data_IF_143583109551
#
_entry.id   IF_143583109551
#
_cell.length_a   1.000
_cell.length_b   1.000
_cell.length_c   1.000
_cell.angle_alpha   90.00
_cell.angle_beta   90.00
_cell.angle_gamma   90.00
#
_symmetry.space_group_name_H-M   'P 1'
#
loop_
_entity.id
_entity.type
_entity.pdbx_description
1 polymer ?
#
# COMPACT_ATOMS: atom_id res chain seq x y z
N UNK A 1 12.50 17.20 -8.58
CA UNK A 1 13.17 16.22 -7.37
C UNK A 1 13.38 14.48 -8.50
N UNK A 2 14.51 14.35 -8.00
CA UNK A 2 14.98 13.35 -8.95
C UNK A 2 14.09 11.84 -8.56
N UNK A 3 13.96 11.04 -9.56
CA UNK A 3 12.78 9.76 -9.43
C UNK A 3 13.88 8.64 -8.39
N UNK A 4 13.97 8.72 -7.28
CA UNK A 4 14.33 7.88 -6.38
C UNK A 4 13.33 6.32 -7.02
N UNK A 5 14.50 5.60 -7.66
CA UNK A 5 13.82 4.22 -7.74
C UNK A 5 13.87 3.10 -6.28
N UNK A 6 13.00 2.53 -6.38
CA UNK A 6 13.01 1.61 -5.06
C UNK A 6 14.38 0.76 -4.79
N UNK A 7 15.45 0.75 -4.13
CA UNK A 7 16.57 -0.07 -4.32
C UNK A 7 15.50 -1.70 -4.29
N UNK A 8 16.55 -2.44 -4.49
CA UNK A 8 16.56 -4.21 -4.23
C UNK A 8 15.96 -4.93 -2.73
N UNK A 9 17.12 -3.81 -2.02
CA UNK A 9 17.13 -4.48 -0.63
C UNK A 9 15.60 -3.96 -0.35
N UNK A 10 15.19 -2.66 -0.44
CA UNK A 10 13.93 -1.86 0.25
C UNK A 10 12.70 -2.68 -0.64
N UNK A 11 12.85 -3.46 -1.13
CA UNK A 11 11.69 -3.77 -2.14
C UNK A 11 11.42 -5.42 -0.97
N UNK A 12 12.64 -6.14 -0.79
CA UNK A 12 12.89 -7.39 0.27
C UNK A 12 12.31 -7.39 1.09
N UNK A 13 12.72 -6.13 1.59
CA UNK A 13 11.96 -5.88 3.39
C UNK A 13 10.88 -5.17 2.92
N UNK A 14 9.89 -4.70 2.25
CA UNK A 14 8.56 -4.52 1.78
C UNK A 14 7.75 -5.97 1.62
N UNK A 15 8.58 -6.51 1.20
CA UNK A 15 7.51 -8.14 0.57
C UNK A 15 7.37 -8.65 2.00
N UNK A 16 8.53 -8.84 3.36
CA UNK A 16 8.18 -9.50 4.29
C UNK A 16 7.73 -8.65 5.27
N UNK A 17 7.48 -7.17 5.27
CA UNK A 17 6.57 -6.66 5.71
C UNK A 17 4.87 -7.26 5.64
N UNK A 18 4.97 -6.81 4.20
CA UNK A 18 3.50 -7.38 4.15
C UNK A 18 3.42 -8.84 4.29
N UNK A 19 4.27 -9.79 3.70
CA UNK A 19 3.94 -11.22 4.08
C UNK A 19 3.41 -11.37 5.61
N UNK A 20 4.61 -10.55 6.40
CA UNK A 20 4.07 -10.79 7.92
C UNK A 20 2.58 -10.44 8.22
N UNK A 21 2.50 -9.13 7.62
CA UNK A 21 0.88 -8.75 7.96
C UNK A 21 0.07 -9.72 7.45
N UNK A 22 0.15 -10.12 6.55
CA UNK A 22 -0.79 -10.93 5.68
C UNK A 22 -1.14 -11.93 6.68
N UNK A 23 -0.09 -12.88 7.09
CA UNK A 23 -0.01 -14.04 8.20
C UNK A 23 -0.28 -13.52 9.25
N UNK A 24 -0.40 -12.69 10.10
CA UNK A 24 -0.51 -12.03 11.23
C UNK A 24 -1.82 -11.59 11.68
N UNK A 25 -2.19 -10.52 10.55
CA UNK A 25 -3.63 -9.23 11.03
C UNK A 25 -4.55 -10.05 9.91
N UNK A 26 -4.17 -10.56 9.10
CA UNK A 26 -5.24 -11.22 8.20
C UNK A 26 -4.78 -12.35 8.15
N UNK A 27 -4.15 -13.52 8.81
CA UNK A 27 -4.57 -14.88 8.85
C UNK A 27 -6.29 -15.58 8.46
N UNK A 28 -7.03 -15.04 9.21
CA UNK A 28 -8.17 -15.66 8.73
C UNK A 28 -8.85 -15.40 7.94
N UNK A 29 -8.63 -14.19 6.85
CA UNK A 29 -8.95 -13.02 5.86
C UNK A 29 -8.04 -13.37 4.80
N UNK A 30 -8.08 -14.10 4.10
CA UNK A 30 -6.92 -14.51 3.11
C UNK A 30 -7.22 -13.69 1.94
N UNK A 31 -8.85 -13.90 1.84
CA UNK A 31 -8.97 -12.59 0.50
C UNK A 31 -8.89 -11.17 0.43
N UNK A 32 -8.68 -10.83 1.91
CA UNK A 32 -8.52 -9.30 2.08
C UNK A 32 -6.34 -9.39 1.82
N UNK A 33 -5.84 -10.02 1.52
CA UNK A 33 -4.13 -9.75 1.74
C UNK A 33 -3.58 -9.25 0.87
N UNK A 34 -2.93 -8.29 0.85
CA UNK A 34 -1.80 -7.60 -0.27
C UNK A 34 -1.11 -8.05 -1.07
N UNK A 35 -0.97 -8.07 -2.00
CA UNK A 35 0.27 -7.81 -3.25
C UNK A 35 1.30 -6.80 -3.51
N UNK A 36 2.07 -6.62 -3.62
CA UNK A 36 3.03 -5.67 -3.68
C UNK A 36 3.15 -5.65 -5.44
N UNK A 37 3.11 -4.54 -5.95
CA UNK A 37 3.56 -4.44 -7.30
C UNK A 37 4.09 -3.09 -7.26
N UNK A 38 5.36 -2.99 -8.08
CA UNK A 38 6.28 -1.78 -8.06
C UNK A 38 6.65 -1.65 -9.64
N UNK A 39 6.99 0.38 -9.42
CA UNK A 39 6.89 0.88 -10.95
C UNK A 39 7.84 2.27 -10.49
N UNK A 40 9.05 2.10 -10.82
CA UNK A 40 9.98 3.21 -10.46
C UNK A 40 10.12 3.32 -9.16
N UNK A 41 9.50 4.45 -8.50
CA UNK A 41 9.34 4.87 -7.18
C UNK A 41 8.20 4.36 -6.54
N UNK A 42 7.30 3.83 -7.16
CA UNK A 42 6.15 3.59 -6.52
C UNK A 42 5.83 2.05 -6.30
N UNK A 43 5.74 1.96 -4.97
CA UNK A 43 4.55 0.46 -4.68
C UNK A 43 3.37 0.45 -4.33
N UNK A 44 2.81 -0.18 -5.24
CA UNK A 44 1.35 -0.62 -5.43
C UNK A 44 0.73 -1.42 -4.75
N UNK A 45 -0.03 -1.16 -3.32
CA UNK A 45 -0.90 -2.17 -2.61
C UNK A 45 -2.13 -2.72 -3.58
N UNK A 46 -1.94 -4.01 -3.88
CA UNK A 46 -4.00 -4.59 -4.22
C UNK A 46 -4.28 -5.67 -3.41
N UNK A 47 -5.13 -5.78 -3.29
CA UNK A 47 -5.84 -7.30 -3.16
C UNK A 47 -5.95 -7.81 -4.15
N UNK A 48 -5.38 -9.48 -4.10
CA UNK A 48 -4.99 -10.72 -5.22
C UNK A 48 -6.85 -10.74 -5.36
N UNK A 49 -7.39 -11.33 -6.81
CA UNK A 49 -8.38 -12.24 -7.09
C UNK A 49 -8.04 -12.65 -8.15
N UNK A 50 -9.08 -13.94 -8.46
CA UNK A 50 -8.22 -14.75 -9.33
C UNK A 50 -8.46 -14.32 -10.35
N UNK A 51 -8.92 -13.36 -11.15
CA UNK A 51 -8.72 -13.19 -12.56
C UNK A 51 -8.13 -11.41 -12.62
N UNK A 52 -8.42 -10.48 -11.57
CA UNK A 52 -7.70 -9.18 -11.21
C UNK A 52 -6.90 -8.93 -10.34
N UNK A 53 -6.17 -7.55 -10.11
CA UNK A 53 -5.99 -7.47 -9.21
C UNK A 53 -6.64 -6.13 -8.49
N UNK A 54 -7.55 -5.71 -7.05
CA UNK A 54 -8.07 -5.01 -6.74
C UNK A 54 -7.11 -3.64 -6.03
N UNK A 55 -7.36 -2.42 -6.73
CA UNK A 55 -6.57 -1.33 -6.04
C UNK A 55 -6.74 -1.08 -5.02
N UNK A 56 -5.88 -0.78 -3.89
CA UNK A 56 -6.10 -0.48 -2.80
C UNK A 56 -5.42 1.42 -2.30
N UNK A 57 -3.89 1.25 -2.20
CA UNK A 57 -3.00 2.60 -2.03
C UNK A 57 -2.38 1.95 -2.98
N UNK A 58 -1.21 3.62 -2.97
CA UNK A 58 -0.03 3.38 -3.56
C UNK A 58 0.74 4.24 -2.78
N UNK A 59 2.06 4.00 -2.27
CA UNK A 59 3.25 4.56 -2.07
C UNK A 59 4.26 5.06 -2.44
N UNK A 60 4.68 5.90 -2.09
CA UNK A 60 5.95 6.92 -2.70
C UNK A 60 7.38 6.85 -2.21
N UNK A 61 8.72 5.86 -2.21
CA UNK A 61 9.61 6.08 -1.96
C UNK A 61 9.99 7.61 -1.93
N UNK A 62 10.11 7.66 -0.76
CA UNK A 62 10.92 9.21 -0.68
C UNK A 62 12.54 9.50 -0.36
N UNK A 63 13.28 7.68 -0.33
CA UNK A 63 14.27 7.55 0.05
C UNK A 63 14.72 6.54 1.47
N UNK A 64 13.53 7.02 2.28
CA UNK A 64 14.24 5.87 4.05
C UNK A 64 12.53 5.64 4.25
N UNK A 65 13.51 4.19 4.54
CA UNK A 65 12.04 3.10 4.94
C UNK A 65 10.71 3.64 5.75
N UNK A 66 10.92 4.51 6.85
CA UNK A 66 10.08 5.12 7.75
C UNK A 66 9.08 6.18 6.90
N UNK A 67 9.59 7.23 6.21
CA UNK A 67 8.78 7.97 5.41
C UNK A 67 8.27 7.47 3.62
N UNK A 68 6.78 7.27 3.60
CA UNK A 68 6.43 6.70 2.29
C UNK A 68 5.62 7.93 2.09
N UNK A 69 5.05 8.75 1.08
CA UNK A 69 4.23 9.44 0.67
C UNK A 69 2.79 8.43 0.47
N UNK A 70 1.70 8.61 0.98
CA UNK A 70 0.38 7.98 0.62
C UNK A 70 -0.52 8.35 -0.28
N UNK A 71 -0.95 7.53 -0.98
CA UNK A 71 -2.10 7.87 -1.95
C UNK A 71 -3.19 6.63 -1.77
N UNK A 72 -4.60 6.57 -1.67
CA UNK A 72 -5.32 5.69 -1.83
C UNK A 72 -6.40 6.06 -3.11
N UNK A 73 -5.91 4.88 -3.65
CA UNK A 73 -7.51 4.59 -4.66
C UNK A 73 -8.76 5.12 -4.81
N UNK A 74 -9.25 5.84 -5.76
CA UNK A 74 -10.59 6.20 -5.82
C UNK A 74 -11.53 5.48 -7.16
N UNK A 75 -12.33 4.94 -6.89
CA UNK A 75 -13.00 4.29 -7.75
C UNK A 75 -14.51 5.38 -8.94
N UNK A 76 -14.14 6.41 -8.37
CA UNK A 76 -15.11 7.52 -9.18
C UNK A 76 -14.45 8.08 -10.15
N UNK A 77 -13.00 8.17 -10.14
CA UNK A 77 -12.16 8.19 -11.33
C UNK A 77 -11.02 7.60 -11.56
N UNK A 78 -11.02 5.98 -10.87
CA UNK A 78 -9.83 5.14 -11.37
C UNK A 78 -8.62 5.74 -10.97
N UNK A 79 -8.14 6.50 -10.49
CA UNK A 79 -7.04 7.24 -9.77
C UNK A 79 -6.65 6.89 -8.52
N UNK A 80 -5.17 7.12 -8.28
CA UNK A 80 -4.31 7.74 -6.98
C UNK A 80 -4.42 8.52 -6.78
N UNK A 81 -5.03 9.08 -5.86
CA UNK A 81 -5.17 10.36 -5.05
C UNK A 81 -4.47 11.09 -3.38
N UNK A 82 -3.03 11.06 -3.84
CA UNK A 82 -2.32 11.61 -2.48
C UNK A 82 -3.20 13.13 -1.50
N UNK A 83 -4.31 13.67 -2.19
CA UNK A 83 -4.61 14.60 -1.56
C UNK A 83 -6.04 14.16 -1.09
N UNK A 84 -6.52 12.93 -1.29
CA UNK A 84 -7.78 12.31 -0.45
C UNK A 84 -7.23 11.82 0.51
N UNK A 85 -8.16 12.90 2.02
CA UNK A 85 -7.93 12.45 3.68
C UNK A 85 -9.42 12.29 3.62
N UNK A 86 -10.31 12.42 3.15
CA UNK A 86 -11.50 12.21 3.74
C UNK A 86 -12.33 10.75 3.37
N UNK A 87 -11.68 9.68 4.06
CA UNK A 87 -12.02 8.39 3.95
C UNK A 87 -11.82 7.81 5.23
N UNK A 88 -12.26 6.83 5.67
CA UNK A 88 -12.35 5.79 7.09
C UNK A 88 -10.79 5.32 6.82
N UNK A 89 -10.13 6.08 7.95
CA UNK A 89 -8.82 4.74 7.82
C UNK A 89 -7.59 5.82 7.91
N UNK A 90 -7.84 7.12 7.16
CA UNK A 90 -6.74 8.55 6.94
C UNK A 90 -5.91 8.25 8.26
N UNK A 91 -6.43 7.98 9.46
CA UNK A 91 -5.63 8.83 11.05
C UNK A 91 -4.85 7.16 11.01
N UNK A 92 -4.72 6.03 10.27
CA UNK A 92 -3.55 5.16 10.81
C UNK A 92 -2.40 5.20 9.50
N UNK A 93 -2.48 6.48 8.65
CA UNK A 93 -1.15 6.74 8.16
C UNK A 93 -0.68 7.36 9.05
N UNK A 94 1.09 6.59 9.31
CA UNK A 94 2.13 7.66 9.63
C UNK A 94 3.07 7.54 9.31
N UNK A 95 3.46 7.41 7.65
CA UNK A 95 4.41 6.94 6.73
C UNK A 95 5.09 5.29 6.98
N UNK A 96 4.75 4.74 7.36
CA UNK A 96 4.87 3.17 7.44
C UNK A 96 4.01 2.44 6.40
N UNK A 97 4.76 1.24 5.60
CA UNK A 97 3.58 0.37 4.87
C UNK A 97 2.42 -0.12 5.82
N UNK A 98 2.98 -0.76 6.77
CA UNK A 98 1.86 -1.38 7.75
C UNK A 98 0.58 -0.12 8.33
N UNK A 99 1.27 1.23 8.06
CA UNK A 99 -0.06 2.11 8.88
C UNK A 99 -0.96 2.20 7.08
N UNK A 100 -0.46 1.86 6.27
CA UNK A 100 -0.73 2.27 4.98
C UNK A 100 -1.63 1.03 4.11
N UNK A 101 -1.08 -0.03 5.06
CA UNK A 101 -1.94 -1.48 5.10
C UNK A 101 -3.68 -0.93 6.02
N UNK A 102 -3.14 -0.70 7.43
CA UNK A 102 -3.95 -0.75 8.18
C UNK A 102 -5.61 0.64 7.60
N UNK A 103 -4.75 1.41 6.59
CA UNK A 103 -5.77 2.63 6.39
C UNK A 103 -6.36 1.94 5.20
N UNK A 104 -5.69 1.09 4.49
CA UNK A 104 -6.42 0.63 3.08
C UNK A 104 -7.83 -0.15 3.73
N UNK A 105 -7.23 -0.99 4.44
CA UNK A 105 -8.13 -1.82 4.93
C UNK A 105 -9.34 -1.34 5.71
N UNK A 106 -9.39 -0.24 6.17
CA UNK A 106 -10.19 0.48 7.22
C UNK A 106 -11.47 0.92 5.97
N UNK A 107 -10.32 1.49 4.77
CA UNK A 107 -11.28 2.20 3.66
C UNK A 107 -11.94 1.38 2.77
N UNK A 108 -11.60 0.34 2.90
CA UNK A 108 -12.52 -0.67 2.15
C UNK A 108 -13.29 -1.98 2.44
N UNK A 109 -13.85 -1.31 3.35
CA UNK A 109 -14.29 -2.98 4.28
C UNK A 109 -15.25 -3.81 4.06
#
# INVERSE_FOLDING_TARGET
>A
MAKIKIPPEVKVQVDEIVDNFNRSELKNQPHRWFSTRYRGQYLYLDHPKTFRTWPVCRLTYTGTMDEWGFAIYKYSNESFDPNEWMFPGAGNIDGTIEGAMRAGLAAYQ
#
